data_IF_363677194815
#
_entry.id   IF_363677194815
#
_cell.length_a   1.000
_cell.length_b   1.000
_cell.length_c   1.000
_cell.angle_alpha   90.00
_cell.angle_beta   90.00
_cell.angle_gamma   90.00
#
_symmetry.space_group_name_H-M   'P 1'
#
loop_
_entity.id
_entity.type
_entity.pdbx_description
1 polymer ?
#
# COMPACT_ATOMS: atom_id res chain seq x y z
N UNK A 1 -1.85 21.04 -19.48
CA UNK A 1 -1.85 20.03 -20.20
C UNK A 1 -2.92 20.40 -21.60
N UNK A 2 -3.82 20.60 -21.67
CA UNK A 2 -4.85 20.75 -22.63
C UNK A 2 -4.04 22.64 -23.21
N UNK A 3 -3.59 22.87 -22.91
CA UNK A 3 -3.36 23.85 -23.51
C UNK A 3 -1.84 23.71 -24.50
N UNK A 4 -0.97 22.90 -23.53
CA UNK A 4 0.12 22.84 -23.81
C UNK A 4 -0.07 21.15 -25.26
N UNK A 5 -1.10 20.68 -25.29
CA UNK A 5 -1.62 19.50 -25.97
C UNK A 5 -2.19 20.08 -27.21
N UNK A 6 -2.99 20.86 -27.42
CA UNK A 6 -3.47 21.81 -28.18
C UNK A 6 -2.33 22.69 -28.92
N UNK A 7 -1.38 23.12 -27.99
CA UNK A 7 -0.15 23.89 -28.92
C UNK A 7 0.87 23.02 -29.55
N UNK A 8 0.77 21.87 -29.11
CA UNK A 8 1.85 20.85 -29.93
C UNK A 8 0.88 20.63 -30.98
N UNK A 9 -0.50 20.05 -31.17
CA UNK A 9 -1.65 19.62 -32.17
C UNK A 9 -1.40 20.33 -33.24
N UNK A 10 -1.56 22.26 -33.21
CA UNK A 10 -2.05 22.78 -34.04
C UNK A 10 -1.19 24.01 -34.55
N UNK A 11 -0.06 24.44 -33.56
CA UNK A 11 0.63 25.48 -33.43
C UNK A 11 2.25 24.75 -34.30
N UNK A 12 2.56 23.21 -33.49
CA UNK A 12 4.04 22.72 -33.88
C UNK A 12 3.79 22.27 -35.31
N UNK A 13 2.83 22.32 -36.17
CA UNK A 13 2.39 21.80 -37.33
C UNK A 13 2.86 21.24 -38.08
N UNK A 14 2.08 20.30 -38.79
CA UNK A 14 2.44 19.39 -39.63
C UNK A 14 3.46 19.41 -41.06
N UNK A 15 3.72 20.62 -41.32
CA UNK A 15 4.65 21.04 -42.59
C UNK A 15 5.84 20.48 -42.43
N UNK A 16 6.38 20.12 -41.50
CA UNK A 16 7.85 19.72 -41.46
C UNK A 16 7.74 18.23 -40.94
N UNK A 17 6.83 17.41 -40.67
CA UNK A 17 7.05 15.99 -40.07
C UNK A 17 5.87 15.04 -40.71
N UNK A 18 6.40 14.10 -41.29
CA UNK A 18 5.74 12.89 -42.49
C UNK A 18 4.39 12.23 -41.60
N UNK A 19 3.66 11.55 -41.75
CA UNK A 19 2.53 10.88 -41.29
C UNK A 19 2.82 10.27 -39.96
N UNK A 20 3.68 9.83 -39.92
CA UNK A 20 4.30 8.73 -38.87
C UNK A 20 4.40 9.41 -37.50
N UNK A 21 4.83 10.80 -37.17
CA UNK A 21 4.87 11.60 -36.28
C UNK A 21 3.45 12.08 -35.59
N UNK A 22 2.63 12.15 -36.41
CA UNK A 22 1.23 12.38 -36.09
C UNK A 22 0.83 11.67 -35.67
N UNK A 23 0.47 10.23 -35.79
CA UNK A 23 0.19 8.87 -35.39
C UNK A 23 0.55 8.83 -33.93
N UNK A 24 1.51 8.95 -33.58
CA UNK A 24 2.49 8.64 -32.54
C UNK A 24 1.73 10.17 -31.35
N UNK A 25 1.54 11.26 -32.20
CA UNK A 25 1.34 12.27 -31.48
C UNK A 25 0.16 12.64 -30.72
N UNK A 26 -0.62 11.92 -31.50
CA UNK A 26 -2.31 11.85 -31.90
C UNK A 26 -2.30 10.71 -30.75
N UNK A 27 -1.91 9.60 -30.63
CA UNK A 27 -1.89 8.57 -29.65
C UNK A 27 -1.48 9.15 -28.26
N UNK A 28 -0.27 9.83 -28.11
CA UNK A 28 0.33 10.25 -26.91
C UNK A 28 -1.13 11.63 -26.13
N UNK A 29 -1.44 12.11 -27.22
CA UNK A 29 -2.28 13.14 -26.64
C UNK A 29 -3.69 12.61 -26.08
N UNK A 30 -4.15 11.21 -27.01
CA UNK A 30 -5.26 10.96 -26.87
C UNK A 30 -5.17 10.02 -25.41
N UNK A 31 -4.01 9.65 -25.23
CA UNK A 31 -3.56 9.25 -23.56
C UNK A 31 -3.99 9.63 -22.26
N UNK A 32 -2.97 10.95 -22.87
CA UNK A 32 -2.75 12.37 -21.77
C UNK A 32 -3.89 12.90 -21.83
N UNK A 33 -5.43 12.74 -22.77
CA UNK A 33 -6.93 13.29 -22.41
C UNK A 33 -7.48 12.19 -21.58
N UNK A 34 -7.41 11.21 -21.86
CA UNK A 34 -7.91 10.47 -21.23
C UNK A 34 -7.38 9.64 -19.68
N UNK A 35 -6.28 10.12 -19.47
CA UNK A 35 -5.63 10.24 -17.97
C UNK A 35 -6.33 11.43 -17.28
N UNK A 36 -6.17 12.41 -18.06
CA UNK A 36 -6.81 14.07 -17.10
C UNK A 36 -8.31 13.48 -16.77
N UNK A 37 -9.47 13.22 -17.47
CA UNK A 37 -10.08 12.82 -17.74
C UNK A 37 -10.79 12.27 -16.71
N UNK A 38 -9.70 10.51 -16.35
CA UNK A 38 -9.85 9.83 -15.37
C UNK A 38 -9.31 10.45 -14.25
N UNK A 39 -8.13 11.21 -13.82
CA UNK A 39 -8.28 12.08 -12.56
C UNK A 39 -9.21 13.14 -12.19
N UNK A 40 -9.54 13.94 -13.58
CA UNK A 40 -10.31 14.91 -12.99
C UNK A 40 -12.41 14.36 -12.41
N UNK A 41 -12.33 12.84 -13.01
CA UNK A 41 -14.11 11.94 -12.36
C UNK A 41 -13.49 11.56 -11.50
N UNK A 42 -11.78 11.32 -10.77
CA UNK A 42 -11.77 10.78 -9.60
C UNK A 42 -12.07 11.61 -8.47
N UNK A 43 -11.68 13.03 -8.76
CA UNK A 43 -11.95 14.17 -8.00
C UNK A 43 -13.63 14.70 -7.99
N UNK A 44 -14.29 14.05 -8.76
CA UNK A 44 -15.73 14.31 -8.63
C UNK A 44 -16.31 12.96 -8.15
N UNK A 45 -15.94 12.04 -7.35
CA UNK A 45 -16.08 11.45 -6.35
C UNK A 45 -16.10 12.13 -5.41
N UNK A 46 -17.47 12.36 -4.39
CA UNK A 46 -17.16 12.54 -3.25
C UNK A 46 -16.38 11.80 -2.34
N UNK A 47 -16.06 12.72 -1.80
CA UNK A 47 -15.10 12.05 0.05
C UNK A 47 -17.11 12.18 0.82
N UNK A 48 -16.77 11.07 1.66
CA UNK A 48 -17.81 10.19 2.11
C UNK A 48 -17.62 11.21 3.47
N UNK A 49 -18.93 11.91 3.95
CA UNK A 49 -18.80 12.42 5.63
C UNK A 49 -19.24 10.87 5.83
N UNK A 50 -18.39 10.52 6.96
CA UNK A 50 -18.06 9.41 8.41
C UNK A 50 -17.75 10.14 9.62
N UNK A 51 -18.80 9.18 10.76
CA UNK A 51 -18.37 9.48 12.16
C UNK A 51 -17.33 8.97 12.94
N UNK A 52 -16.79 9.16 13.73
CA UNK A 52 -16.12 8.40 14.69
C UNK A 52 -16.54 7.52 15.64
N UNK A 53 -17.14 6.13 14.97
CA UNK A 53 -17.94 5.29 16.42
C UNK A 53 -17.20 5.09 17.26
N UNK A 54 -15.84 4.54 17.03
CA UNK A 54 -14.96 4.25 18.22
C UNK A 54 -13.37 4.80 17.90
N UNK A 55 -12.73 5.07 18.59
CA UNK A 55 -11.58 5.37 18.72
C UNK A 55 -11.44 4.82 19.87
N UNK A 56 -9.46 4.18 20.18
CA UNK A 56 -8.68 3.34 21.07
C UNK A 56 -8.03 3.76 21.05
N UNK A 57 -7.46 4.30 22.13
CA UNK A 57 -5.77 4.89 22.30
C UNK A 57 -5.14 3.97 22.51
N UNK A 58 -3.60 4.13 22.09
CA UNK A 58 -2.32 3.09 22.15
C UNK A 58 -1.01 3.85 22.20
N UNK A 59 -0.20 3.62 22.96
CA UNK A 59 1.26 4.26 23.18
C UNK A 59 1.33 4.82 21.55
N UNK A 60 1.32 6.40 21.55
CA UNK A 60 1.57 6.85 20.20
C UNK A 60 0.71 6.77 19.23
N UNK A 61 -0.49 6.40 18.97
CA UNK A 61 -1.92 6.20 18.27
C UNK A 61 -2.83 5.72 18.76
N UNK A 62 -3.89 5.88 17.62
CA UNK A 62 -4.88 5.48 18.09
C UNK A 62 -5.50 4.80 16.95
N UNK A 63 -6.63 3.22 17.41
CA UNK A 63 -7.21 2.27 16.80
C UNK A 63 -8.56 3.13 16.42
N UNK A 64 -8.99 3.52 14.99
CA UNK A 64 -10.15 4.31 15.03
C UNK A 64 -11.05 3.82 13.85
N UNK A 65 -12.29 3.72 13.85
CA UNK A 65 -13.27 3.06 13.34
C UNK A 65 -14.29 4.30 12.92
N UNK A 66 -14.30 4.39 11.62
CA UNK A 66 -15.45 5.28 11.27
C UNK A 66 -16.72 4.66 10.88
N UNK A 67 -17.24 5.23 10.93
CA UNK A 67 -18.86 4.85 10.09
C UNK A 67 -19.72 5.86 9.01
N UNK A 68 -20.46 5.50 8.25
CA UNK A 68 -20.83 5.98 7.55
C UNK A 68 -22.45 6.38 7.23
N UNK A 69 -22.96 6.83 7.03
CA UNK A 69 -24.69 7.11 6.77
C UNK A 69 -25.16 6.07 6.12
N UNK A 70 -24.47 6.11 4.96
CA UNK A 70 -25.17 5.27 3.39
C UNK A 70 -23.47 4.23 3.28
N UNK A 71 -23.95 3.33 2.65
CA UNK A 71 -22.91 2.22 2.27
C UNK A 71 -21.68 3.07 1.21
N UNK A 72 -20.27 2.64 1.82
CA UNK A 72 -19.21 2.56 1.13
C UNK A 72 -19.28 1.59 0.21
N UNK A 73 -18.28 2.10 -0.78
CA UNK A 73 -17.36 1.49 -2.28
C UNK A 73 -16.69 0.44 -1.27
N UNK A 74 -17.18 -0.94 -1.82
CA UNK A 74 -15.72 -2.33 -1.13
C UNK A 74 -14.60 -1.67 -1.26
N UNK A 75 -13.34 -2.25 -0.49
CA UNK A 75 -12.33 -2.14 -0.44
C UNK A 75 -11.52 -3.16 -1.07
N UNK A 76 -10.60 -3.26 -1.22
CA UNK A 76 -9.25 -4.76 -1.31
C UNK A 76 -8.69 -4.19 -0.58
N UNK A 77 -7.89 -5.40 0.03
CA UNK A 77 -7.27 -5.36 1.00
C UNK A 77 -5.37 -4.81 0.81
N UNK A 78 -4.90 -3.83 1.42
CA UNK A 78 -4.30 -3.25 1.06
C UNK A 78 -4.28 -1.98 0.47
N UNK A 79 -5.54 -1.50 0.19
CA UNK A 79 -5.82 -0.10 0.19
C UNK A 79 -5.44 0.56 1.31
N UNK A 80 -4.97 2.04 0.56
CA UNK A 80 -5.58 3.19 1.67
C UNK A 80 -7.00 4.04 0.83
N UNK A 81 -7.05 4.74 2.05
CA UNK A 81 -7.69 6.00 2.00
C UNK A 81 -7.89 7.41 2.20
N UNK A 82 -7.95 8.31 1.38
CA UNK A 82 -7.96 9.54 1.90
C UNK A 82 -8.55 10.29 3.10
N UNK A 83 -8.13 10.53 4.24
CA UNK A 83 -8.75 11.20 5.68
C UNK A 83 -8.83 12.50 6.03
N UNK A 84 -9.60 13.78 5.90
CA UNK A 84 -9.43 14.80 5.81
C UNK A 84 -10.47 15.16 7.02
N UNK A 85 -10.40 16.46 7.69
CA UNK A 85 -11.23 17.01 7.95
C UNK A 85 -13.01 17.36 7.66
N UNK A 86 -13.75 17.61 7.89
CA UNK A 86 -15.15 17.80 7.87
C UNK A 86 -14.84 19.24 6.84
N UNK A 87 -14.32 20.14 7.45
CA UNK A 87 -13.88 21.70 6.12
C UNK A 87 -13.50 21.22 4.98
N UNK A 88 -13.96 21.84 4.17
CA UNK A 88 -13.21 21.04 2.28
C UNK A 88 -12.23 21.80 2.02
N UNK A 89 -11.95 22.58 3.11
CA UNK A 89 -10.12 23.35 2.73
C UNK A 89 -9.05 22.55 4.04
N UNK A 90 -9.63 21.64 4.42
CA UNK A 90 -8.41 20.83 5.37
C UNK A 90 -8.42 19.97 4.69
N UNK A 91 -6.34 19.95 4.75
CA UNK A 91 -5.58 18.69 4.17
C UNK A 91 -6.40 17.29 4.38
N UNK A 92 -6.10 16.61 3.39
CA UNK A 92 -6.15 15.43 3.26
C UNK A 92 -5.14 14.11 3.36
N UNK A 93 -4.78 13.33 4.24
CA UNK A 93 -3.59 12.66 4.62
C UNK A 93 -4.19 11.04 4.08
N UNK A 94 -3.50 10.24 3.61
CA UNK A 94 -3.71 8.83 2.89
C UNK A 94 -3.54 7.65 4.24
N UNK A 95 -4.47 7.03 4.68
CA UNK A 95 -3.76 6.03 5.39
C UNK A 95 -4.23 4.47 5.12
N UNK A 96 -3.48 3.32 5.34
CA UNK A 96 -3.90 2.03 4.79
C UNK A 96 -5.16 1.79 5.72
N UNK A 97 -6.13 1.30 4.84
CA UNK A 97 -7.77 0.76 5.65
C UNK A 97 -7.34 -0.37 6.40
N UNK A 98 -7.09 -0.87 7.60
CA UNK A 98 -6.90 -1.85 8.67
C UNK A 98 -8.43 -2.95 8.42
N UNK A 99 -9.52 -2.72 7.77
CA UNK A 99 -10.68 -3.57 8.49
C UNK A 99 -12.17 -2.70 7.73
N UNK A 100 -12.80 -3.40 8.24
CA UNK A 100 -14.41 -2.68 8.11
C UNK A 100 -15.36 -3.20 6.99
N UNK A 101 -16.54 -2.92 6.97
CA UNK A 101 -17.32 -3.56 6.22
C UNK A 101 -18.04 -2.21 5.40
N UNK A 102 -19.20 -2.49 4.42
CA UNK A 102 -20.19 -1.30 3.65
C UNK A 102 -20.42 -0.60 4.26
N UNK A 103 -20.62 0.13 5.59
CA UNK A 103 -20.74 0.82 6.63
C UNK A 103 -19.68 1.52 7.16
N UNK A 104 -18.80 0.91 7.40
CA UNK A 104 -17.48 1.12 8.29
C UNK A 104 -15.59 0.88 8.00
N UNK A 105 -15.54 1.67 8.42
CA UNK A 105 -13.58 1.41 7.96
C UNK A 105 -12.67 1.78 9.09
N UNK A 106 -12.01 0.77 9.44
CA UNK A 106 -10.85 0.66 10.62
C UNK A 106 -9.58 1.82 10.15
N UNK A 107 -9.03 2.21 10.63
CA UNK A 107 -7.59 2.91 10.59
C UNK A 107 -6.76 2.19 11.94
N UNK A 108 -5.31 1.98 11.92
CA UNK A 108 -4.70 2.39 13.03
C UNK A 108 -3.50 3.47 12.91
N UNK A 109 -3.79 4.82 13.06
CA UNK A 109 -2.88 5.87 12.83
C UNK A 109 -2.07 5.90 14.48
N UNK A 110 -0.66 6.33 13.67
CA UNK A 110 0.15 7.23 14.79
C UNK A 110 0.84 8.11 14.29
N UNK A 111 0.74 8.59 15.77
CA UNK A 111 1.62 10.10 15.71
C UNK A 111 2.84 9.97 14.92
N UNK A 112 2.93 10.98 13.84
CA UNK A 112 4.53 10.99 12.91
C UNK A 112 4.35 12.12 12.22
N UNK A 113 3.63 13.37 12.63
CA UNK A 113 3.57 14.66 12.11
C UNK A 113 2.76 15.37 13.02
N UNK A 114 2.50 16.44 12.19
CA UNK A 114 1.92 17.86 13.44
C UNK A 114 0.66 17.35 13.23
N UNK A 115 -0.37 16.94 11.92
CA UNK A 115 -1.99 16.43 11.48
C UNK A 115 -1.71 15.25 12.31
N UNK A 116 -1.67 14.28 12.61
CA UNK A 116 -1.45 12.62 12.96
C UNK A 116 -1.40 12.94 14.76
N UNK A 117 -0.41 13.96 14.87
CA UNK A 117 -0.19 14.22 16.46
C UNK A 117 -1.11 14.89 17.09
N UNK A 118 -1.87 16.05 16.31
CA UNK A 118 -2.88 16.94 17.24
C UNK A 118 -3.98 15.65 16.44
N UNK A 119 -4.72 15.08 15.63
CA UNK A 119 -5.37 13.61 15.27
C UNK A 119 -5.58 12.93 16.42
N UNK A 120 -4.59 12.44 17.22
CA UNK A 120 -4.50 11.12 18.33
C UNK A 120 -5.01 11.58 19.37
N UNK A 121 -4.23 12.94 19.59
CA UNK A 121 -4.41 13.86 20.72
C UNK A 121 -5.97 14.14 20.98
N UNK A 122 -6.57 14.40 19.89
CA UNK A 122 -7.84 15.11 20.29
C UNK A 122 -9.30 14.17 19.03
N UNK A 123 -9.02 13.10 18.50
CA UNK A 123 -10.15 12.40 18.19
C UNK A 123 -11.07 11.69 19.32
N UNK A 124 -12.36 12.02 18.77
CA UNK A 124 -13.48 11.80 19.90
C UNK A 124 -14.81 10.73 19.05
N UNK A 125 -15.16 9.91 19.55
CA UNK A 125 -16.40 9.66 19.30
C UNK A 125 -17.09 10.94 19.09
N UNK A 126 -18.45 10.62 17.60
CA UNK A 126 -18.69 11.72 17.55
C UNK A 126 -18.55 12.80 16.33
N UNK A 127 -17.02 12.69 16.38
CA UNK A 127 -16.29 13.39 15.27
C UNK A 127 -16.78 13.15 14.19
N UNK A 128 -16.68 14.05 13.16
CA UNK A 128 -17.09 13.79 11.53
C UNK A 128 -15.97 14.37 10.86
N UNK A 129 -15.10 13.45 9.90
CA UNK A 129 -14.29 13.75 9.07
C UNK A 129 -15.16 13.11 7.40
N UNK A 130 -14.22 13.21 6.51
CA UNK A 130 -14.32 13.29 5.14
C UNK A 130 -13.83 11.87 4.59
N UNK A 131 -13.70 10.96 4.27
CA UNK A 131 -13.34 9.83 3.61
C UNK A 131 -13.00 9.84 2.05
N UNK A 132 -12.25 9.50 1.90
CA UNK A 132 -12.34 8.83 0.10
C UNK A 132 -12.63 7.31 0.20
N UNK A 133 -12.53 7.15 -1.46
CA UNK A 133 -12.58 5.49 -0.97
C UNK A 133 -11.30 4.96 -1.29
N UNK A 134 -11.21 4.00 -1.23
CA UNK A 134 -10.35 2.76 -0.98
C UNK A 134 -9.50 2.93 -2.50
N UNK A 135 -8.03 2.99 -2.21
CA UNK A 135 -7.82 3.29 -3.89
C UNK A 135 -6.08 2.30 -3.18
N UNK A 136 -5.11 1.90 -4.31
CA UNK A 136 -3.99 1.29 -4.44
C UNK A 136 -4.19 0.20 -4.74
N UNK A 137 -2.73 -0.64 -4.66
CA UNK A 137 -2.74 -2.15 -5.06
C UNK A 137 -1.89 -2.87 -4.72
N UNK A 138 -1.79 -2.84 -2.90
CA UNK A 138 -0.53 -3.26 -2.44
C UNK A 138 -0.21 -4.59 -1.74
N UNK A 139 -1.29 -5.65 -1.41
CA UNK A 139 -1.64 -6.95 -1.39
C UNK A 139 -2.17 -7.36 -2.62
N UNK A 140 -1.97 -8.64 -3.47
CA UNK A 140 -2.45 -9.27 -4.54
C UNK A 140 -3.82 -10.10 -3.77
N UNK A 141 -4.92 -9.95 -4.55
CA UNK A 141 -5.92 -10.83 -4.19
C UNK A 141 -5.03 -12.39 -3.45
N UNK A 142 -5.62 -12.36 -2.67
CA UNK A 142 -5.05 -13.69 -1.88
C UNK A 142 -5.55 -15.12 -2.30
N UNK A 143 -5.03 -15.40 -3.65
CA UNK A 143 -4.92 -16.43 -4.39
C UNK A 143 -4.69 -17.55 -4.37
N UNK A 144 -5.69 -19.12 -4.47
CA UNK A 144 -5.44 -19.84 -4.07
C UNK A 144 -4.32 -20.70 -4.70
N UNK A 145 -4.04 -19.94 -5.65
CA UNK A 145 -3.11 -20.57 -6.92
C UNK A 145 -1.23 -20.28 -6.09
N UNK A 146 -1.40 -19.41 -5.24
CA UNK A 146 -0.11 -19.45 -4.26
C UNK A 146 0.62 -19.90 -3.20
N UNK A 147 0.86 -20.76 -3.42
CA UNK A 147 1.10 -21.80 -1.61
C UNK A 147 2.22 -21.22 -0.58
N UNK A 148 2.71 -19.91 -0.73
CA UNK A 148 3.25 -19.84 0.26
C UNK A 148 3.51 -17.92 0.22
N UNK A 149 2.99 -17.20 1.06
CA UNK A 149 3.32 -15.79 1.07
C UNK A 149 4.26 -15.51 2.43
N UNK A 150 5.43 -14.48 2.15
CA UNK A 150 6.39 -14.06 3.34
C UNK A 150 5.93 -12.66 3.86
N UNK A 151 5.01 -12.19 4.75
CA UNK A 151 4.57 -10.74 5.32
C UNK A 151 5.24 -10.59 6.33
N UNK A 152 6.17 -8.89 6.28
CA UNK A 152 6.28 -8.47 7.30
C UNK A 152 6.01 -6.96 7.73
N UNK A 153 5.80 -6.89 8.53
CA UNK A 153 5.16 -5.62 9.40
C UNK A 153 5.79 -4.71 10.00
N UNK A 154 6.16 -3.69 10.13
CA UNK A 154 7.03 -2.51 11.09
C UNK A 154 5.85 -2.40 11.82
N UNK A 155 5.15 -1.91 13.31
CA UNK A 155 4.34 -0.84 13.76
C UNK A 155 3.57 -0.74 13.30
N UNK A 156 2.61 0.17 12.89
CA UNK A 156 1.29 0.70 12.30
C UNK A 156 1.18 0.01 10.61
N UNK A 157 2.44 -0.43 9.94
CA UNK A 157 2.90 -0.99 8.79
C UNK A 157 1.84 -2.81 8.77
N UNK A 158 1.42 -2.97 10.11
CA UNK A 158 0.87 -4.42 10.14
C UNK A 158 -0.99 -3.85 9.14
N UNK A 159 -1.28 -2.84 9.20
CA UNK A 159 -2.44 -2.27 9.11
C UNK A 159 -3.32 -2.99 7.14
N UNK A 160 -2.28 -3.09 6.44
CA UNK A 160 -2.53 -3.79 4.90
C UNK A 160 -3.10 -5.43 5.05
N UNK A 161 -2.01 -6.19 6.23
CA UNK A 161 -1.71 -7.27 6.62
C UNK A 161 -3.42 -7.68 7.37
N UNK A 162 -3.75 -6.46 8.02
CA UNK A 162 -4.59 -7.00 9.23
C UNK A 162 -6.05 -7.29 8.31
N UNK A 163 -6.72 -6.17 7.03
CA UNK A 163 -7.28 -6.15 6.43
C UNK A 163 -7.46 -7.04 5.20
N UNK A 164 -6.33 -8.10 5.15
CA UNK A 164 -6.17 -9.54 4.28
C UNK A 164 -6.53 -10.54 5.49
N UNK A 165 -5.92 -10.41 6.65
CA UNK A 165 -6.61 -11.61 7.47
C UNK A 165 -7.79 -11.67 8.31
N UNK A 166 -8.55 -10.71 7.97
CA UNK A 166 -9.86 -10.19 8.65
C UNK A 166 -10.80 -11.13 7.42
N UNK A 167 -9.95 -11.00 6.14
CA UNK A 167 -11.39 -11.77 5.32
C UNK A 167 -10.20 -13.09 4.41
N UNK A 168 -9.48 -13.32 5.65
CA UNK A 168 -8.79 -14.84 4.73
C UNK A 168 -10.07 -15.94 5.22
N UNK A 169 -9.96 -17.14 4.90
CA UNK A 169 -10.75 -18.22 5.14
C UNK A 169 -9.82 -19.21 5.65
N UNK A 170 -10.15 -19.60 7.04
CA UNK A 170 -9.57 -20.85 7.44
C UNK A 170 -8.94 -22.21 6.53
N UNK A 171 -9.84 -22.45 5.13
CA UNK A 171 -9.80 -23.04 3.59
C UNK A 171 -8.79 -22.76 2.93
N UNK A 172 -8.23 -21.84 2.84
CA UNK A 172 -7.16 -21.01 1.94
C UNK A 172 -5.79 -22.08 1.93
N UNK A 173 -5.50 -22.33 0.78
CA UNK A 173 -4.36 -23.57 0.57
C UNK A 173 -2.54 -22.96 0.62
N UNK A 174 -2.91 -21.40 0.90
CA UNK A 174 -1.97 -20.37 1.15
C UNK A 174 -1.34 -20.36 2.13
N UNK A 175 -0.22 -20.69 2.32
CA UNK A 175 0.33 -20.96 3.86
C UNK A 175 1.40 -19.38 3.88
N UNK A 176 0.56 -18.08 4.96
CA UNK A 176 1.97 -17.34 5.34
C UNK A 176 2.31 -17.39 6.60
N UNK A 177 3.58 -16.56 6.19
CA UNK A 177 4.38 -16.47 7.66
C UNK A 177 4.21 -15.06 7.56
N UNK A 178 3.81 -14.58 8.97
CA UNK A 178 3.74 -13.35 9.26
C UNK A 178 4.75 -12.67 10.04
N UNK A 179 5.66 -11.71 10.00
CA UNK A 179 6.88 -11.31 11.03
C UNK A 179 5.94 -10.35 11.29
N UNK A 180 5.51 -9.67 12.50
CA UNK A 180 5.41 -8.30 13.37
C UNK A 180 6.16 -7.88 14.12
N UNK A 181 7.04 -6.90 13.46
CA UNK A 181 7.97 -6.17 14.11
C UNK A 181 7.37 -4.77 15.51
N UNK A 182 7.62 -5.35 16.42
CA UNK A 182 6.78 -4.18 17.28
C UNK A 182 7.97 -3.60 18.07
N UNK A 183 7.80 -2.09 19.24
CA UNK A 183 9.10 -1.67 19.96
C UNK A 183 8.45 -2.60 21.05
N UNK A 184 6.98 -2.18 22.05
CA UNK A 184 6.64 -2.77 22.33
C UNK A 184 4.83 -3.38 22.30
N UNK A 185 4.55 -3.96 23.58
CA UNK A 185 2.48 -4.59 22.93
C UNK A 185 2.37 -3.25 22.77
N UNK A 186 2.58 -2.65 24.52
CA UNK A 186 1.79 -1.22 24.41
C UNK A 186 1.62 -0.16 23.24
N UNK A 187 2.26 -0.24 22.54
CA UNK A 187 2.65 0.33 21.13
C UNK A 187 2.09 -0.05 20.33
N UNK A 188 1.81 -1.67 19.69
CA UNK A 188 1.10 -2.68 18.83
C UNK A 188 -0.20 -2.42 18.98
N UNK A 189 -1.17 -1.44 18.71
CA UNK A 189 -2.47 -0.75 18.39
C UNK A 189 -3.39 -2.20 18.04
N UNK A 190 -2.72 -2.76 16.78
CA UNK A 190 -3.47 -3.93 17.13
C UNK A 190 -3.14 -5.53 17.21
N UNK A 191 -2.13 -5.51 17.64
CA UNK A 191 -1.60 -6.87 18.52
C UNK A 191 -2.48 -7.97 18.56
N UNK A 192 -3.62 -7.74 19.30
CA UNK A 192 -4.62 -8.94 19.94
C UNK A 192 -5.20 -9.06 18.61
N UNK A 193 -5.64 -8.09 17.76
CA UNK A 193 -6.25 -8.87 16.62
C UNK A 193 -5.74 -9.76 15.86
N UNK A 194 -4.41 -8.91 15.39
CA UNK A 194 -3.08 -10.02 15.09
C UNK A 194 -2.98 -11.54 15.48
N UNK A 195 -3.06 -11.72 16.71
CA UNK A 195 -2.88 -13.09 17.30
C UNK A 195 -4.69 -13.57 17.81
N UNK A 196 -5.24 -13.02 17.28
CA UNK A 196 -6.86 -13.36 17.48
C UNK A 196 -6.77 -14.35 15.85
N UNK A 197 -6.39 -13.65 14.73
CA UNK A 197 -6.25 -14.08 13.30
C UNK A 197 -5.46 -15.25 13.32
N UNK A 198 -4.46 -15.29 14.19
CA UNK A 198 -3.36 -16.37 14.29
C UNK A 198 -4.02 -17.78 14.93
N UNK A 199 -4.76 -17.06 15.57
CA UNK A 199 -5.45 -18.66 16.37
C UNK A 199 -6.53 -19.05 15.71
N UNK A 200 -7.41 -18.46 14.79
CA UNK A 200 -8.26 -18.98 13.85
C UNK A 200 -7.57 -18.81 12.50
N UNK A 201 -6.52 -19.00 12.13
CA UNK A 201 -6.22 -19.12 10.82
C UNK A 201 -4.85 -20.10 10.93
N UNK A 202 -5.26 -21.44 10.70
CA UNK A 202 -4.13 -22.58 11.14
C UNK A 202 -3.11 -22.51 9.82
N UNK A 203 -3.47 -21.67 8.69
CA UNK A 203 -2.33 -21.67 7.38
C UNK A 203 -1.82 -20.07 8.05
N UNK A 204 -1.30 -19.56 8.77
CA UNK A 204 -1.07 -18.46 9.13
C UNK A 204 0.16 -18.92 10.40
N UNK A 205 1.21 -19.01 10.11
CA UNK A 205 2.52 -18.98 10.97
C UNK A 205 3.17 -17.20 11.41
N UNK A 206 2.41 -16.47 12.58
CA UNK A 206 2.79 -15.56 13.17
C UNK A 206 4.03 -15.67 14.13
N UNK A 207 5.23 -14.51 13.72
CA UNK A 207 6.25 -14.31 14.38
C UNK A 207 6.56 -13.15 14.84
N UNK A 208 6.08 -13.01 16.61
CA UNK A 208 6.13 -11.30 16.93
C UNK A 208 7.48 -10.93 17.11
N UNK A 209 8.05 -9.99 16.83
CA UNK A 209 9.22 -9.89 17.00
C UNK A 209 8.99 -8.36 18.41
N UNK A 210 9.71 -8.50 19.45
CA UNK A 210 9.69 -7.10 20.27
C UNK A 210 10.86 -6.38 20.58
N UNK A 211 11.27 -5.04 20.52
CA UNK A 211 12.30 -4.70 20.80
C UNK A 211 12.55 -4.32 22.49
N UNK A 212 11.23 -4.27 23.36
CA UNK A 212 11.35 -4.74 24.67
C UNK A 212 11.76 -5.99 25.56
N UNK A 213 11.95 -6.26 24.92
CA UNK A 213 11.94 -8.28 25.05
C UNK A 213 13.38 -8.55 24.46
N UNK A 214 14.54 -7.69 23.95
CA UNK A 214 15.58 -8.13 23.07
C UNK A 214 15.43 -8.99 21.97
N UNK A 215 14.29 -9.61 21.68
CA UNK A 215 13.95 -10.16 20.18
C UNK A 215 13.49 -9.32 18.96
N UNK A 216 14.69 -8.07 19.07
CA UNK A 216 14.58 -6.92 17.94
C UNK A 216 14.94 -7.93 16.70
N UNK A 217 14.29 -6.89 15.78
CA UNK A 217 14.14 -7.45 14.07
C UNK A 217 15.76 -7.40 14.06
N UNK A 218 16.41 -8.43 13.71
CA UNK A 218 18.21 -8.42 13.10
C UNK A 218 18.09 -9.09 11.48
N UNK A 219 18.98 -8.70 10.57
CA UNK A 219 19.46 -9.11 9.54
C UNK A 219 19.51 -10.67 9.71
N UNK A 220 20.45 -11.21 10.51
CA UNK A 220 20.62 -13.15 10.57
C UNK A 220 19.53 -13.41 11.18
N UNK A 221 19.01 -13.06 11.62
CA UNK A 221 17.67 -13.46 12.47
C UNK A 221 16.53 -13.89 11.34
N UNK A 222 16.19 -12.56 10.34
CA UNK A 222 15.72 -13.21 9.42
C UNK A 222 15.88 -13.54 8.07
N UNK A 223 17.17 -13.63 7.70
CA UNK A 223 17.64 -14.45 7.26
C UNK A 223 17.42 -16.33 7.25
N UNK A 224 17.98 -16.38 8.74
CA UNK A 224 17.66 -17.47 9.09
C UNK A 224 16.35 -18.54 8.83
N UNK A 225 15.14 -17.26 9.42
CA UNK A 225 13.70 -17.28 8.89
C UNK A 225 13.36 -17.70 7.39
N UNK A 226 14.22 -16.98 6.59
CA UNK A 226 14.16 -16.98 5.00
C UNK A 226 14.62 -18.10 4.83
N UNK A 227 15.35 -19.17 4.77
CA UNK A 227 16.21 -19.75 4.41
C UNK A 227 15.46 -21.30 4.39
N UNK A 228 14.42 -20.95 4.71
CA UNK A 228 13.31 -22.25 5.75
C UNK A 228 12.11 -21.91 4.21
N UNK A 229 12.23 -20.74 3.50
CA UNK A 229 11.20 -20.56 2.53
C UNK A 229 11.70 -21.60 1.25
N UNK A 230 10.48 -21.32 0.23
CA UNK A 230 10.40 -21.66 -1.30
C UNK A 230 11.20 -20.55 -1.69
N UNK A 231 11.89 -20.67 -2.73
CA UNK A 231 12.43 -20.02 -3.96
C UNK A 231 11.39 -18.86 -4.58
N UNK A 232 10.28 -19.54 -4.58
CA UNK A 232 9.00 -18.57 -5.67
C UNK A 232 8.40 -17.86 -4.51
N UNK A 233 8.82 -17.87 -2.90
CA UNK A 233 8.07 -16.96 -1.83
C UNK A 233 7.78 -15.59 -2.52
N UNK A 234 6.76 -15.11 -2.36
CA UNK A 234 7.03 -13.75 -2.58
C UNK A 234 6.80 -12.87 -1.02
N UNK A 235 7.32 -11.65 -1.26
CA UNK A 235 7.52 -11.13 0.27
C UNK A 235 6.81 -9.51 0.08
N UNK A 236 5.87 -9.49 0.50
CA UNK A 236 5.29 -8.20 1.27
C UNK A 236 5.58 -7.29 2.20
N UNK A 237 6.36 -6.42 2.42
CA UNK A 237 7.03 -5.67 3.18
C UNK A 237 6.19 -4.21 3.79
N UNK A 238 5.72 -3.81 4.73
CA UNK A 238 5.22 -2.67 5.00
C UNK A 238 5.70 -1.81 6.11
N UNK A 239 6.35 -0.75 6.49
CA UNK A 239 6.95 -0.51 7.93
C UNK A 239 8.25 0.87 7.47
N UNK A 240 8.76 1.24 8.59
CA UNK A 240 9.77 2.21 8.18
C UNK A 240 10.74 1.47 7.10
N UNK A 241 11.64 2.47 6.25
CA UNK A 241 12.56 2.37 5.85
C UNK A 241 13.98 1.52 6.33
N UNK A 242 14.28 1.24 7.64
CA UNK A 242 14.98 0.81 8.30
C UNK A 242 14.74 -0.71 8.44
N UNK A 243 13.73 -1.29 8.53
CA UNK A 243 12.95 -2.05 8.01
C UNK A 243 13.21 -2.72 6.80
N UNK A 244 12.71 -2.04 5.49
CA UNK A 244 13.29 -2.55 4.47
C UNK A 244 14.36 -2.49 3.96
N UNK A 245 15.10 -1.89 5.03
CA UNK A 245 17.07 -2.32 4.30
C UNK A 245 17.01 -3.48 4.79
N UNK A 246 16.67 -3.86 6.07
CA UNK A 246 16.97 -4.68 6.35
C UNK A 246 16.13 -6.25 6.07
N UNK A 247 15.48 -6.53 5.62
CA UNK A 247 14.61 -7.57 4.50
C UNK A 247 15.24 -7.90 3.33
N UNK A 248 15.80 -6.58 2.42
CA UNK A 248 16.59 -6.66 1.80
C UNK A 248 18.23 -7.40 1.70
N UNK A 249 18.89 -6.64 2.97
CA UNK A 249 19.93 -7.06 3.19
C UNK A 249 19.80 -9.13 3.58
N UNK A 250 18.72 -9.48 4.87
CA UNK A 250 18.41 -10.71 4.97
C UNK A 250 18.59 -12.01 3.35
N UNK A 251 17.60 -10.71 2.85
CA UNK A 251 17.20 -12.02 1.05
C UNK A 251 18.29 -12.26 1.00
N UNK A 252 18.92 -11.23 0.46
CA UNK A 252 20.52 -11.38 -0.05
C UNK A 252 21.35 -12.33 0.57
N UNK A 253 21.84 -12.13 1.69
CA UNK A 253 22.15 -12.90 2.89
C UNK A 253 21.65 -14.60 2.50
N UNK A 254 20.31 -14.88 2.83
CA UNK A 254 19.74 -15.93 2.20
C UNK A 254 19.65 -16.54 0.71
N UNK A 255 20.33 -16.37 0.03
CA UNK A 255 20.48 -16.19 -1.46
C UNK A 255 19.68 -16.27 -2.02
N UNK A 256 18.42 -15.36 -1.70
CA UNK A 256 16.70 -15.51 -2.32
C UNK A 256 17.02 -14.54 -3.63
N UNK A 257 16.12 -14.80 -4.23
CA UNK A 257 16.19 -14.30 -6.26
C UNK A 257 14.89 -13.76 -5.66
N UNK A 258 13.66 -14.38 -5.47
CA UNK A 258 12.27 -13.78 -5.48
C UNK A 258 11.98 -12.07 -5.12
N UNK A 259 10.79 -11.86 -5.56
CA UNK A 259 10.34 -10.39 -5.44
C UNK A 259 9.72 -10.28 -4.20
N UNK A 260 10.41 -8.63 -3.88
CA UNK A 260 10.34 -7.84 -2.57
C UNK A 260 9.03 -6.89 -2.78
N UNK A 261 8.09 -6.73 -2.35
CA UNK A 261 6.95 -6.00 -2.98
C UNK A 261 6.66 -5.11 -1.68
N UNK A 262 7.01 -4.01 -1.70
CA UNK A 262 7.39 -3.21 -0.96
C UNK A 262 6.64 -1.58 -1.00
N UNK A 263 5.12 -1.11 0.61
CA UNK A 263 4.80 -0.21 0.16
C UNK A 263 5.49 0.88 1.13
N UNK A 264 5.55 2.07 0.75
CA UNK A 264 6.08 3.30 1.53
C UNK A 264 5.25 4.47 1.95
N UNK A 265 5.06 4.30 3.19
CA UNK A 265 4.39 5.60 4.07
C UNK A 265 5.59 6.91 4.20
N UNK A 266 6.33 7.43 3.01
CA UNK A 266 6.68 8.46 3.20
C UNK A 266 5.66 9.70 3.51
N UNK A 267 5.48 10.55 4.79
CA UNK A 267 4.15 11.48 4.54
C UNK A 267 5.23 12.94 4.59
N UNK A 268 6.92 12.48 4.30
CA UNK A 268 7.01 13.92 3.77
C UNK A 268 7.32 14.63 2.63
N UNK A 269 6.92 13.40 1.32
CA UNK A 269 7.38 13.54 0.13
C UNK A 269 6.04 13.47 -0.82
N UNK A 270 4.97 13.42 -0.21
CA UNK A 270 3.55 13.62 -0.75
C UNK A 270 3.00 14.60 -1.72
N UNK A 271 3.88 15.58 -2.14
CA UNK A 271 3.67 16.17 -3.02
C UNK A 271 4.70 16.50 -4.13
N UNK A 272 4.77 15.44 -5.17
CA UNK A 272 5.07 16.00 -6.01
C UNK A 272 5.63 15.11 -6.76
N UNK A 273 6.77 14.05 -6.85
CA UNK A 273 6.87 12.51 -7.10
C UNK A 273 6.37 11.67 -7.30
N UNK A 274 5.35 10.65 -6.15
CA UNK A 274 4.67 9.60 -6.57
C UNK A 274 3.41 9.76 -7.19
N UNK A 275 2.84 10.83 -7.54
CA UNK A 275 1.95 11.11 -8.48
C UNK A 275 1.94 10.67 -9.64
N UNK A 276 3.60 10.82 -10.30
CA UNK A 276 4.28 10.12 -11.81
C UNK A 276 3.82 8.77 -11.37
N UNK A 277 4.64 8.51 -10.32
CA UNK A 277 4.92 6.64 -10.30
C UNK A 277 3.97 5.98 -10.39
N UNK A 278 2.40 6.79 -9.56
CA UNK A 278 1.35 6.20 -9.82
C UNK A 278 0.13 5.98 -10.91
N UNK A 279 0.61 6.96 -11.95
CA UNK A 279 -0.05 7.63 -13.29
C UNK A 279 1.04 6.09 -14.31
N UNK A 280 2.09 6.48 -13.84
CA UNK A 280 2.78 5.69 -14.91
C UNK A 280 3.66 4.43 -14.17
N UNK A 281 3.89 4.65 -13.46
CA UNK A 281 4.30 3.05 -12.82
C UNK A 281 3.98 1.60 -13.77
N UNK A 282 2.76 1.55 -14.14
CA UNK A 282 2.31 -0.17 -14.88
C UNK A 282 2.85 0.54 -15.98
N UNK A 283 3.58 1.69 -17.01
CA UNK A 283 3.52 1.89 -17.90
C UNK A 283 5.35 1.83 -18.45
N UNK A 284 5.91 1.84 -16.94
CA UNK A 284 7.75 2.18 -16.60
C UNK A 284 7.45 0.59 -16.73
N UNK A 285 6.88 -0.28 -15.61
CA UNK A 285 7.54 -1.73 -15.49
C UNK A 285 6.84 -2.44 -16.55
N UNK A 286 5.88 -2.08 -17.79
CA UNK A 286 5.64 -2.71 -19.11
C UNK A 286 6.95 -2.41 -19.90
N UNK A 287 7.54 -1.11 -19.95
CA UNK A 287 8.64 -0.77 -20.41
C UNK A 287 10.28 -1.37 -20.11
N UNK A 288 10.28 -1.80 -18.76
CA UNK A 288 11.63 -2.57 -18.10
C UNK A 288 11.27 -3.84 -18.59
N UNK A 289 10.09 -4.72 -18.76
CA UNK A 289 10.27 -5.50 -19.12
C UNK A 289 10.09 -5.90 -20.95
N UNK A 290 9.89 -5.05 -21.63
CA UNK A 290 10.44 -5.11 -22.85
C UNK A 290 12.09 -5.02 -23.37
N UNK A 291 12.50 -4.17 -22.23
CA UNK A 291 14.03 -4.10 -22.19
C UNK A 291 14.77 -5.31 -21.82
N UNK A 292 14.12 -6.02 -20.83
CA UNK A 292 14.84 -7.18 -20.33
C UNK A 292 14.30 -8.20 -21.64
N UNK A 293 13.23 -8.17 -22.33
CA UNK A 293 13.45 -9.16 -23.64
C UNK A 293 13.91 -9.38 -24.80
N UNK A 294 14.78 -7.95 -24.75
CA UNK A 294 16.06 -7.47 -25.92
C UNK A 294 17.35 -7.68 -25.79
N UNK A 295 17.58 -8.17 -24.63
CA UNK A 295 18.54 -8.15 -23.94
C UNK A 295 19.02 -9.86 -23.90
N UNK A 296 18.74 -10.62 -24.64
CA UNK A 296 19.13 -12.21 -24.55
C UNK A 296 19.85 -12.13 -25.94
N UNK A 297 21.23 -12.53 -25.83
CA UNK A 297 22.27 -12.31 -26.70
C UNK A 297 22.28 -13.85 -27.25
N UNK A 298 21.89 -14.69 -28.62
CA UNK A 298 21.76 -15.40 -29.57
C UNK A 298 23.04 -16.26 -29.04
N UNK A 299 23.37 -16.89 -27.96
CA UNK A 299 24.47 -18.02 -27.71
C UNK A 299 24.46 -18.82 -29.09
N UNK A 300 24.83 -18.71 -30.56
CA UNK A 300 25.15 -19.42 -31.41
C UNK A 300 26.20 -20.77 -30.75
N UNK A 301 25.78 -21.88 -30.63
CA UNK A 301 26.69 -23.54 -30.56
C UNK A 301 27.59 -23.34 -31.72
N UNK A 302 28.28 -23.57 -31.51
CA UNK A 302 29.42 -24.48 -32.49
C UNK A 302 30.37 -25.13 -31.67
#
# INVERSE_FOLDING_TARGET
FLLAAFHTFFVASPLALGAAPWTLMAGVSIVGVIAWCQTLLRKLVPARLVEVERATPFEGGVDVTFRSKRPMPKFQPGQFAMLGHKSMRAEAHPFTIAGGDEMTRRFVIRAAGDWTDNFVKTVKVGDHFRLGRGVGRFLPQIDSQRKEQFWVAGGVGITPFLSALERMQPDVAARVTLIFGIRSRASAGAIEDVERHARRLPQLNLIVLSDDRNEGLTAPRLAQIIRDMNEDTQVYLCGPQGLKNMIVRAWAMAGMSGRIYSEHFDFRGAYGMEHVNYIFGPILDAARHVKLAVKRPLLMSS
#
